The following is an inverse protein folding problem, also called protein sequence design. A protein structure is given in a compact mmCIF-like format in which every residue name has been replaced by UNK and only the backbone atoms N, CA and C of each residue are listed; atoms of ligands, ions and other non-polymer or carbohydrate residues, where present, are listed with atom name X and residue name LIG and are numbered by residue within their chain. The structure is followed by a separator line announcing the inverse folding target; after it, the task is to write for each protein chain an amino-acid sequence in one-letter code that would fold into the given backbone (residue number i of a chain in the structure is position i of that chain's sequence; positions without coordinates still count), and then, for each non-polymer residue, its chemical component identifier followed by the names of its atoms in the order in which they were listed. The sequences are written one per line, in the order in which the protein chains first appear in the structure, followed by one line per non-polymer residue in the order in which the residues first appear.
data_IF_304584815020
#
_entry.id   IF_304584815020
#
_cell.length_a   1.000
_cell.length_b   1.000
_cell.length_c   1.000
_cell.angle_alpha   90.00
_cell.angle_beta   90.00
_cell.angle_gamma   90.00
#
_symmetry.space_group_name_H-M   'P 1'
#
loop_
_entity.id
_entity.type
_entity.pdbx_description
1 polymer ?
#
# COMPACT_ATOMS: atom_id res chain seq x y z
N UNK A 1 7.81 -1.89 -23.22
CA UNK A 1 6.78 -2.82 -24.10
C UNK A 1 5.46 -1.91 -23.52
N UNK A 2 4.70 -2.00 -24.02
CA UNK A 2 3.34 -1.24 -23.93
C UNK A 2 2.44 -2.25 -23.60
N UNK A 3 1.41 -1.89 -23.48
CA UNK A 3 0.01 -2.80 -23.14
C UNK A 3 -0.31 -3.23 -24.60
N UNK A 4 -0.72 -2.22 -25.40
CA UNK A 4 -0.90 -2.91 -26.92
C UNK A 4 0.02 -3.53 -27.39
N UNK A 5 1.08 -3.68 -27.19
CA UNK A 5 2.00 -4.93 -27.79
C UNK A 5 1.81 -5.98 -27.36
N UNK A 6 1.58 -6.15 -26.08
CA UNK A 6 1.28 -7.52 -25.05
C UNK A 6 0.09 -7.85 -25.60
N UNK A 7 -1.24 -7.71 -25.44
CA UNK A 7 -2.17 -8.06 -26.25
C UNK A 7 -2.74 -8.97 -27.10
N UNK A 8 -1.93 -8.91 -28.24
CA UNK A 8 -1.73 -9.91 -29.30
C UNK A 8 -1.54 -11.65 -28.58
N UNK A 9 -0.15 -11.45 -27.63
CA UNK A 9 -0.11 -12.55 -27.43
C UNK A 9 -0.21 -12.92 -25.98
N UNK A 10 -1.29 -12.35 -25.10
CA UNK A 10 -2.14 -12.75 -24.17
C UNK A 10 -3.20 -12.91 -24.97
N UNK A 11 -3.81 -12.76 -25.59
CA UNK A 11 -4.92 -13.60 -26.49
C UNK A 11 -4.44 -14.96 -27.02
N UNK A 12 -3.44 -15.17 -27.55
CA UNK A 12 -2.63 -16.26 -28.48
C UNK A 12 -3.09 -17.63 -27.32
N UNK A 13 -2.68 -17.11 -25.69
CA UNK A 13 -2.53 -18.16 -24.60
C UNK A 13 -4.01 -18.86 -24.61
N UNK A 14 -3.95 -20.48 -24.42
CA UNK A 14 -4.37 -21.23 -24.07
C UNK A 14 -5.80 -20.73 -22.61
N UNK A 15 -6.80 -21.40 -22.35
CA UNK A 15 -7.07 -21.09 -21.14
C UNK A 15 -6.34 -21.31 -20.00
N UNK A 16 -5.46 -22.42 -19.61
CA UNK A 16 -4.85 -23.10 -18.88
C UNK A 16 -3.54 -21.90 -18.47
N UNK A 17 -3.02 -21.22 -20.04
CA UNK A 17 -1.91 -20.08 -19.51
C UNK A 17 -2.67 -18.88 -19.01
N UNK A 18 -3.37 -18.66 -19.75
CA UNK A 18 -4.43 -17.08 -19.34
C UNK A 18 -4.68 -17.29 -17.71
N UNK A 19 -5.25 -18.89 -17.39
CA UNK A 19 -5.83 -18.35 -15.59
C UNK A 19 -3.94 -18.48 -15.07
N UNK A 20 -2.87 -18.79 -15.25
CA UNK A 20 -1.81 -18.82 -14.80
C UNK A 20 -1.34 -17.07 -15.10
N UNK A 21 -0.94 -16.72 -15.95
CA UNK A 21 -1.07 -15.14 -16.36
C UNK A 21 -1.77 -14.44 -15.14
N UNK A 22 -2.89 -14.59 -15.12
CA UNK A 22 -4.01 -13.87 -14.08
C UNK A 22 -3.58 -13.97 -12.69
N UNK A 23 -3.16 -15.35 -12.41
CA UNK A 23 -2.34 -15.25 -11.23
C UNK A 23 -1.38 -14.82 -11.01
N UNK A 24 -0.24 -14.50 -11.66
CA UNK A 24 0.66 -13.97 -11.96
C UNK A 24 0.49 -12.51 -11.87
N UNK A 25 -0.08 -11.86 -12.59
CA UNK A 25 -0.64 -10.74 -12.66
C UNK A 25 -0.96 -10.01 -10.99
N UNK A 26 -2.11 -10.93 -10.66
CA UNK A 26 -2.54 -11.05 -9.16
C UNK A 26 -1.72 -10.55 -8.15
N UNK A 27 -0.62 -11.80 -8.35
CA UNK A 27 0.45 -11.76 -6.95
C UNK A 27 1.36 -10.64 -7.47
N UNK A 28 1.51 -10.28 -8.41
CA UNK A 28 2.05 -9.14 -8.62
C UNK A 28 1.63 -7.71 -8.33
N UNK A 29 0.44 -7.60 -8.72
CA UNK A 29 -0.40 -6.63 -8.67
C UNK A 29 -0.82 -6.35 -6.54
N UNK A 30 -0.51 -7.65 -5.92
CA UNK A 30 -1.04 -7.48 -4.56
C UNK A 30 0.46 -7.14 -3.75
N UNK A 31 1.40 -6.51 -5.11
CA UNK A 31 2.98 -5.86 -4.40
C UNK A 31 3.12 -4.67 -5.20
N UNK A 32 1.53 -4.38 -5.37
CA UNK A 32 1.57 -2.86 -6.11
C UNK A 32 0.17 -2.08 -5.34
N UNK A 33 0.44 -0.94 -4.57
CA UNK A 33 -0.45 0.13 -3.70
C UNK A 33 -0.40 1.35 -4.55
N UNK A 34 -1.29 1.02 -5.24
CA UNK A 34 -1.47 2.58 -5.89
C UNK A 34 -1.84 3.71 -5.42
N UNK A 35 -1.51 3.56 -3.65
CA UNK A 35 -2.14 5.00 -2.89
C UNK A 35 -1.18 5.37 -1.92
N UNK A 36 0.12 4.27 -1.70
CA UNK A 36 0.98 4.10 -1.08
C UNK A 36 2.32 4.60 -1.92
N UNK A 37 3.38 5.79 -1.44
CA UNK A 37 4.45 6.19 -2.01
C UNK A 37 5.42 6.11 -0.43
N UNK A 38 6.52 5.69 -0.92
CA UNK A 38 8.09 6.04 -0.63
C UNK A 38 8.58 6.93 -1.01
N UNK A 39 9.00 8.22 -0.52
CA UNK A 39 9.80 9.32 -1.30
C UNK A 39 11.51 9.28 0.19
N UNK A 40 12.08 9.16 -1.10
CA UNK A 40 13.53 9.43 -0.25
C UNK A 40 13.50 10.77 0.24
N UNK A 41 13.85 11.02 1.86
CA UNK A 41 13.68 12.08 3.10
C UNK A 41 12.39 12.78 2.76
N UNK A 42 11.74 12.48 2.99
CA UNK A 42 10.11 12.47 3.00
C UNK A 42 9.56 11.28 4.09
N UNK A 43 9.57 11.85 5.24
CA UNK A 43 9.55 11.34 6.45
C UNK A 43 10.49 9.68 6.88
N UNK A 44 11.43 10.26 6.53
CA UNK A 44 12.83 9.20 6.59
C UNK A 44 13.17 8.26 5.49
N UNK A 45 12.06 8.41 4.66
CA UNK A 45 12.01 7.43 4.05
C UNK A 45 10.57 6.28 3.90
N UNK A 46 9.77 6.72 4.45
CA UNK A 46 8.11 5.87 4.99
C UNK A 46 7.37 5.63 4.03
N UNK A 47 6.62 4.67 4.01
CA UNK A 47 6.06 4.53 3.27
C UNK A 47 4.81 5.81 4.15
N UNK A 48 4.31 6.24 2.95
CA UNK A 48 2.99 7.84 3.28
C UNK A 48 2.02 7.43 2.21
N UNK A 49 0.96 7.87 2.40
CA UNK A 49 -0.27 7.80 1.72
C UNK A 49 0.17 8.59 0.97
N UNK A 50 -0.46 8.27 -0.66
CA UNK A 50 -0.07 9.32 -1.95
C UNK A 50 -0.42 10.55 -1.85
N UNK A 51 0.60 11.63 -2.03
CA UNK A 51 0.26 12.69 -2.32
C UNK A 51 -0.15 13.74 -0.75
N UNK A 52 0.26 13.03 0.21
CA UNK A 52 0.51 13.11 1.61
C UNK A 52 1.59 13.17 2.20
N UNK A 53 2.22 13.71 3.32
CA UNK A 53 2.63 13.22 4.60
C UNK A 53 2.56 12.87 5.53
N UNK A 54 1.90 11.53 5.35
CA UNK A 54 1.02 10.69 6.47
C UNK A 54 1.19 9.40 6.37
N UNK A 55 2.25 9.03 7.28
CA UNK A 55 2.99 7.58 7.18
C UNK A 55 2.34 6.68 7.57
N UNK A 56 1.52 5.25 7.00
CA UNK A 56 1.28 3.91 7.03
C UNK A 56 1.26 3.80 8.65
N UNK A 57 2.69 3.86 8.87
CA UNK A 57 3.03 3.75 10.59
C UNK A 57 2.20 4.64 11.55
N UNK A 58 1.83 5.93 11.34
CA UNK A 58 1.46 6.97 12.22
C UNK A 58 -0.19 6.05 11.93
N UNK A 59 -1.09 5.37 11.13
CA UNK A 59 -2.10 5.41 11.22
C UNK A 59 -2.29 4.08 11.48
N UNK A 60 -0.93 2.81 11.42
CA UNK A 60 -1.53 1.77 12.19
C UNK A 60 -1.43 1.78 13.83
N UNK A 61 -0.36 3.00 14.30
CA UNK A 61 -0.15 2.68 15.58
C UNK A 61 -0.96 3.33 16.20
N UNK A 62 -1.60 4.48 15.56
CA UNK A 62 -3.15 5.03 16.15
C UNK A 62 -4.44 4.21 16.44
N UNK A 63 -4.25 3.49 14.97
CA UNK A 63 -5.26 2.18 15.49
C UNK A 63 -4.99 1.18 16.57
N UNK A 64 -4.02 0.83 16.78
CA UNK A 64 -3.41 0.18 18.18
C UNK A 64 -3.51 0.89 19.45
N UNK A 65 -3.64 2.15 19.60
CA UNK A 65 -3.99 2.49 20.48
C UNK A 65 -5.58 3.11 20.80
N UNK A 66 -6.21 2.34 19.86
CA UNK A 66 -7.71 2.28 19.91
C UNK A 66 -8.64 3.31 19.22
N UNK A 67 -7.54 4.37 18.35
CA UNK A 67 -8.28 5.80 17.40
C UNK A 67 -9.13 4.34 16.33
N UNK A 68 -10.51 4.93 16.38
CA UNK A 68 -11.08 4.55 15.26
C UNK A 68 -10.35 5.54 13.95
N UNK A 69 -11.57 4.14 12.65
CA UNK A 69 -11.14 5.19 11.08
C UNK A 69 -12.09 6.06 11.26
N UNK A 70 -12.82 6.34 11.65
CA UNK A 70 -13.78 7.43 11.43
C UNK A 70 -12.78 9.04 12.16
N UNK A 71 -12.76 8.38 13.25
CA UNK A 71 -11.49 9.63 14.52
C UNK A 71 -10.29 9.75 13.49
N UNK A 72 -9.77 8.58 12.71
CA UNK A 72 -8.36 8.63 11.41
C UNK A 72 -8.97 9.38 10.65
N UNK A 73 -9.97 9.93 9.92
CA UNK A 73 -10.72 10.61 8.74
C UNK A 73 -10.64 11.93 9.17
N UNK A 74 -11.37 12.31 10.03
CA UNK A 74 -11.38 13.62 10.89
C UNK A 74 -9.98 14.21 11.25
N UNK A 75 -9.40 13.32 11.89
CA UNK A 75 -8.02 13.85 12.31
C UNK A 75 -7.31 14.38 11.11
N UNK A 76 -7.45 13.31 10.19
CA UNK A 76 -6.48 13.78 8.50
C UNK A 76 -7.41 13.66 7.46
N UNK A 77 -8.01 14.92 7.55
CA UNK A 77 -9.24 15.38 6.01
C UNK A 77 -8.18 15.30 4.63
N UNK A 78 -7.51 14.79 4.31
CA UNK A 78 -6.59 14.64 3.21
C UNK A 78 -6.52 13.55 2.98
N UNK A 79 -6.64 12.49 4.16
CA UNK A 79 -6.97 10.79 3.68
C UNK A 79 -8.43 10.35 3.68
N UNK A 80 -8.58 9.35 2.14
CA UNK A 80 -10.01 9.29 2.28
C UNK A 80 -10.05 7.60 3.05
N UNK A 81 -11.19 6.98 2.70
CA UNK A 81 -11.29 5.88 3.39
C UNK A 81 -10.95 4.66 2.58
N UNK A 82 -10.22 4.58 1.16
CA UNK A 82 -9.79 3.60 0.22
C UNK A 82 -8.16 3.81 0.59
N UNK A 83 -7.87 5.01 1.12
CA UNK A 83 -6.49 5.32 1.40
C UNK A 83 -6.23 4.32 2.65
N UNK A 84 -6.92 4.43 3.43
CA UNK A 84 -6.92 3.61 4.80
C UNK A 84 -7.00 2.39 4.45
N UNK A 85 -7.92 1.69 3.75
CA UNK A 85 -8.09 0.14 2.96
C UNK A 85 -6.59 -0.22 2.53
N UNK A 86 -6.12 0.73 1.98
CA UNK A 86 -4.22 0.26 0.98
C UNK A 86 -3.47 0.87 2.35
N UNK A 87 -3.77 1.26 2.98
CA UNK A 87 -2.57 1.72 4.16
C UNK A 87 -2.76 -0.07 5.11
N UNK A 88 -3.47 -0.27 5.34
CA UNK A 88 -3.83 -2.12 6.37
C UNK A 88 -3.29 -3.05 5.31
N UNK A 89 -4.06 -2.71 3.94
CA UNK A 89 -3.33 -3.90 2.91
C UNK A 89 -1.40 -4.17 3.00
N UNK A 90 -1.26 -2.30 3.01
CA UNK A 90 0.13 -2.33 3.00
C UNK A 90 1.03 -3.05 4.53
N UNK A 91 0.51 -2.46 5.28
CA UNK A 91 0.40 -2.56 6.94
C UNK A 91 0.83 -4.41 6.98
N UNK A 92 -0.37 -4.85 6.25
CA UNK A 92 -0.36 -6.66 6.28
C UNK A 92 0.80 -7.38 5.67
N UNK A 93 0.67 -6.60 4.38
CA UNK A 93 2.07 -7.51 3.45
C UNK A 93 3.63 -6.95 3.83
N UNK A 94 3.94 -5.53 4.67
CA UNK A 94 5.00 -5.34 5.69
C UNK A 94 4.94 -5.00 6.95
N UNK A 95 4.80 -6.64 7.55
CA UNK A 95 4.39 -6.03 9.12
C UNK A 95 5.79 -5.26 9.73
N UNK A 96 7.17 -6.31 9.82
CA UNK A 96 8.48 -5.32 10.08
C UNK A 96 8.52 -4.16 9.69
N UNK A 97 8.75 -3.87 8.42
CA UNK A 97 9.11 -2.81 8.22
C UNK A 97 8.02 -1.67 8.82
N UNK A 98 6.65 -2.05 8.98
CA UNK A 98 5.95 -0.80 9.94
C UNK A 98 6.19 -1.37 11.44
N UNK A 99 6.59 -2.11 11.96
CA UNK A 99 7.04 -2.43 13.29
C UNK A 99 8.38 -1.84 13.44
N UNK A 100 8.89 -1.89 12.33
CA UNK A 100 10.69 -1.43 12.66
C UNK A 100 10.49 0.41 12.62
N UNK A 101 9.38 0.89 11.94
CA UNK A 101 9.32 2.51 11.49
C UNK A 101 8.26 3.03 13.23
N UNK A 102 7.42 2.25 13.80
CA UNK A 102 6.94 2.58 14.87
C UNK A 102 8.04 2.60 16.11
N UNK A 103 8.36 1.44 16.03
CA UNK A 103 9.40 1.66 17.12
C UNK A 103 10.67 3.17 16.95
N UNK A 104 11.09 2.91 16.15
CA UNK A 104 12.08 3.61 16.04
C UNK A 104 11.37 5.54 16.43
N UNK A 105 10.18 6.07 15.82
CA UNK A 105 9.76 6.72 16.48
C UNK A 105 9.09 6.96 17.71
N UNK A 106 9.16 5.62 18.68
CA UNK A 106 8.41 5.55 19.71
C UNK A 106 10.14 5.67 21.14
N UNK A 107 10.86 5.27 20.02
CA UNK A 107 12.27 5.86 21.32
C UNK A 107 13.16 7.42 21.26
N UNK A 108 12.41 8.06 20.46
CA UNK A 108 12.76 9.13 20.07
C UNK A 108 11.70 10.73 20.92
#
# INVERSE_FOLDING_TARGET
MTLKELQPQLLALTPEEKAQAIQFLAQSLSNFWPRIQKTPGVCGGDACIRQTRIPVWVLVNASRLGISEAELLEDYPTVRATDLANAWAYADAYPDEIETAIRQNEEN
#
